data_IF_572884575883
#
_entry.id   IF_572884575883
#
_cell.length_a   1.000
_cell.length_b   1.000
_cell.length_c   1.000
_cell.angle_alpha   90.00
_cell.angle_beta   90.00
_cell.angle_gamma   90.00
#
_symmetry.space_group_name_H-M   'P 1'
#
loop_
_entity.id
_entity.type
_entity.pdbx_description
1 polymer ?
#
# COMPACT_ATOMS: atom_id res chain seq x y z
N UNK A 1 4.36 -8.56 1.97
CA UNK A 1 3.06 -8.77 1.48
C UNK A 1 2.92 -10.02 2.79
N UNK A 2 1.57 -9.97 3.80
CA UNK A 2 1.32 -10.29 4.52
C UNK A 2 -0.13 -10.95 4.68
N UNK A 3 0.01 -12.71 4.74
CA UNK A 3 -1.35 -13.26 4.94
C UNK A 3 -2.68 -13.34 3.81
N UNK A 4 -2.02 -12.79 2.74
CA UNK A 4 -2.61 -12.86 1.83
C UNK A 4 -2.62 -11.59 1.26
N UNK A 5 -2.57 -10.50 2.23
CA UNK A 5 -3.11 -9.33 1.51
C UNK A 5 -1.84 -8.65 1.10
N UNK A 6 -1.88 -7.30 0.42
CA UNK A 6 -0.80 -6.39 0.03
C UNK A 6 -0.83 -5.06 1.35
N UNK A 7 0.20 -4.40 1.62
CA UNK A 7 0.22 -3.49 2.31
C UNK A 7 1.00 -2.77 1.97
N UNK A 8 0.38 -0.91 2.37
CA UNK A 8 1.59 -0.10 2.22
C UNK A 8 1.94 0.44 3.77
N UNK A 9 2.89 1.16 3.57
CA UNK A 9 3.13 1.66 5.05
C UNK A 9 3.50 3.39 4.41
N UNK A 10 2.89 4.29 6.23
CA UNK A 10 2.90 5.49 5.55
C UNK A 10 2.75 6.30 8.00
N UNK A 11 2.99 7.18 7.63
CA UNK A 11 2.74 7.74 9.11
C UNK A 11 1.82 8.75 9.12
N UNK A 12 1.25 8.10 9.97
CA UNK A 12 -0.22 9.31 10.86
C UNK A 12 -0.20 10.42 10.77
N UNK A 13 1.16 11.11 11.26
CA UNK A 13 0.84 12.50 10.58
C UNK A 13 0.97 13.53 9.43
N UNK A 14 1.34 12.41 8.42
CA UNK A 14 1.32 13.19 7.23
C UNK A 14 -0.15 13.06 6.16
N UNK A 15 -0.44 14.29 5.73
CA UNK A 15 -1.63 14.84 4.99
C UNK A 15 -2.13 13.73 4.32
N UNK A 16 -1.47 12.73 3.54
CA UNK A 16 -1.67 12.01 2.76
C UNK A 16 -2.20 10.51 3.80
N UNK A 17 -1.59 10.55 5.14
CA UNK A 17 -2.67 9.68 5.95
C UNK A 17 -4.45 10.30 6.39
N UNK A 18 -3.90 11.30 6.59
CA UNK A 18 -4.79 12.26 6.98
C UNK A 18 -6.25 12.24 5.70
N UNK A 19 -6.15 12.52 4.51
CA UNK A 19 -6.69 12.05 3.28
C UNK A 19 -7.18 10.66 3.30
N UNK A 20 -6.19 9.78 3.46
CA UNK A 20 -6.75 8.32 3.49
C UNK A 20 -8.16 8.27 4.64
N UNK A 21 -8.09 8.57 5.91
CA UNK A 21 -8.33 8.68 6.54
C UNK A 21 -10.23 9.17 6.43
N UNK A 22 -10.33 10.62 5.84
CA UNK A 22 -11.33 10.77 5.13
C UNK A 22 -11.88 10.35 4.43
N UNK A 23 -11.27 9.46 3.36
CA UNK A 23 -11.97 8.98 1.72
C UNK A 23 -10.53 7.78 2.04
N UNK A 24 -11.24 6.72 2.45
CA UNK A 24 -10.00 5.18 1.61
C UNK A 24 -9.90 5.06 0.30
N UNK A 25 -10.68 5.52 -0.36
CA UNK A 25 -10.61 5.14 -2.14
C UNK A 25 -9.40 5.56 -2.54
N UNK A 26 -8.58 4.30 -3.09
CA UNK A 26 -6.97 5.28 -3.62
C UNK A 26 -6.58 4.66 -5.05
N UNK A 27 -5.99 5.42 -6.08
CA UNK A 27 -5.86 4.63 -7.06
C UNK A 27 -4.37 5.17 -6.96
N UNK A 28 -3.33 3.90 -7.04
CA UNK A 28 -1.85 3.70 -7.40
C UNK A 28 -1.80 3.57 -8.39
N UNK A 29 -0.71 3.92 -9.25
CA UNK A 29 -0.10 4.17 -10.82
C UNK A 29 1.31 3.58 -10.45
N UNK A 30 1.79 2.85 -11.07
CA UNK A 30 3.37 2.78 -11.45
C UNK A 30 3.63 2.70 -13.16
N UNK A 31 4.77 2.71 -13.62
CA UNK A 31 4.97 2.38 -15.13
C UNK A 31 6.85 1.98 -14.49
N UNK A 32 7.00 0.91 -15.80
CA UNK A 32 8.53 0.32 -15.41
C UNK A 32 8.77 0.69 -16.75
N UNK A 33 8.98 1.49 -17.58
CA UNK A 33 9.52 1.89 -18.57
C UNK A 33 9.20 1.30 -20.01
N UNK A 34 8.64 -0.01 -19.28
CA UNK A 34 7.44 -0.97 -20.77
C UNK A 34 6.11 -0.87 -20.49
N UNK A 35 5.62 -0.99 -19.19
CA UNK A 35 4.06 -1.21 -19.02
C UNK A 35 3.89 -0.16 -17.96
N UNK A 36 2.72 -0.05 -17.43
CA UNK A 36 1.90 0.65 -16.59
C UNK A 36 0.87 -0.04 -15.91
N UNK A 37 0.60 0.25 -14.75
CA UNK A 37 -0.31 -0.38 -13.79
C UNK A 37 -1.36 0.97 -13.45
N UNK A 38 -2.18 0.68 -13.24
CA UNK A 38 -3.52 1.49 -12.16
C UNK A 38 -3.83 0.35 -11.36
N UNK A 39 -4.28 0.47 -9.98
CA UNK A 39 -4.39 0.05 -9.07
C UNK A 39 -5.93 0.62 -8.71
N UNK A 40 -6.86 0.49 -8.50
CA UNK A 40 -7.91 0.91 -6.95
C UNK A 40 -8.40 0.03 -6.59
N UNK A 41 -8.19 0.67 -5.49
CA UNK A 41 -8.44 -0.05 -3.91
C UNK A 41 -9.02 0.71 -3.03
N UNK A 42 -9.60 -0.12 -1.50
CA UNK A 42 -9.55 0.60 -0.46
C UNK A 42 -8.49 0.71 0.71
N UNK A 43 -7.79 1.25 1.37
CA UNK A 43 -7.24 1.76 2.23
C UNK A 43 -7.28 1.57 3.42
N UNK A 44 -7.34 0.27 3.93
CA UNK A 44 -8.00 -0.07 5.29
C UNK A 44 -6.42 -0.23 6.48
N UNK A 45 -6.93 0.56 7.52
CA UNK A 45 -6.35 0.95 8.75
C UNK A 45 -6.01 -0.14 9.32
N UNK A 46 -4.70 -1.07 9.77
CA UNK A 46 -4.54 -2.14 10.87
C UNK A 46 -3.09 -2.14 11.47
N UNK A 47 -2.83 -0.76 11.66
CA UNK A 47 -1.99 -0.39 12.61
C UNK A 47 -2.18 -0.93 14.40
N UNK A 48 -2.91 -1.67 14.65
CA UNK A 48 -3.07 -2.22 15.49
C UNK A 48 -2.60 -3.71 15.55
N UNK A 49 -1.89 -4.47 14.04
CA UNK A 49 -1.77 -5.65 14.05
C UNK A 49 -0.25 -5.82 14.07
N UNK A 50 0.66 -5.77 15.18
CA UNK A 50 1.49 -6.02 15.61
C UNK A 50 2.58 -6.65 14.72
N UNK A 51 2.04 -8.34 14.57
CA UNK A 51 2.57 -8.72 13.48
C UNK A 51 3.01 -8.48 12.11
N UNK A 52 1.79 -7.75 11.79
CA UNK A 52 2.12 -7.06 10.20
C UNK A 52 3.23 -6.26 10.18
N UNK A 53 3.12 -5.10 11.08
CA UNK A 53 4.47 -4.41 11.84
C UNK A 53 5.87 -4.89 11.77
N UNK A 54 6.05 -5.87 12.48
CA UNK A 54 6.78 -6.75 12.25
C UNK A 54 7.20 -7.46 11.06
N UNK A 55 6.83 -7.76 10.49
CA UNK A 55 6.80 -8.48 9.02
C UNK A 55 7.65 -7.43 7.67
N UNK A 56 6.87 -6.24 7.94
CA UNK A 56 7.40 -5.14 7.28
C UNK A 56 8.37 -4.72 7.72
N UNK A 57 8.98 -4.27 8.72
CA UNK A 57 9.89 -3.88 9.81
C UNK A 57 11.47 -5.39 9.21
N UNK A 58 10.98 -6.41 9.10
CA UNK A 58 11.67 -7.90 8.69
C UNK A 58 12.15 -7.98 7.35
N UNK A 59 10.50 -7.46 6.63
CA UNK A 59 10.77 -7.32 4.81
C UNK A 59 11.62 -6.68 4.15
N UNK A 60 11.91 -5.29 5.11
CA UNK A 60 12.51 -3.41 4.66
C UNK A 60 13.69 -3.60 5.32
N UNK A 61 14.72 -3.57 5.22
CA UNK A 61 16.41 -3.27 6.20
C UNK A 61 16.13 -2.01 6.30
N UNK A 62 15.77 -0.55 5.57
CA UNK A 62 15.18 0.69 5.42
C UNK A 62 14.18 1.24 6.94
N UNK A 63 13.37 0.10 6.88
CA UNK A 63 11.93 0.24 7.62
C UNK A 63 12.67 1.18 9.06
N UNK A 64 13.60 0.74 9.94
CA UNK A 64 13.93 1.18 11.32
C UNK A 64 14.55 2.36 10.90
N UNK A 65 15.50 2.60 10.07
CA UNK A 65 15.73 3.98 9.58
C UNK A 65 15.01 5.03 9.53
N UNK A 66 14.00 4.60 8.83
CA UNK A 66 12.80 5.81 8.45
C UNK A 66 11.69 5.66 9.67
N UNK A 67 12.21 5.32 10.51
CA UNK A 67 11.29 5.82 11.48
C UNK A 67 10.13 4.93 11.62
N UNK A 68 10.14 3.55 11.15
CA UNK A 68 9.09 2.66 11.01
C UNK A 68 9.38 1.63 11.99
N UNK A 69 9.31 1.92 13.48
CA UNK A 69 9.50 1.32 14.56
C UNK A 69 7.90 0.71 15.71
N UNK A 70 8.20 -0.71 16.26
CA UNK A 70 7.01 -1.37 16.88
C UNK A 70 6.53 -0.26 17.93
N UNK A 71 7.18 0.46 18.41
CA UNK A 71 6.62 1.76 19.51
C UNK A 71 6.37 2.79 18.52
N UNK A 72 6.85 3.45 17.78
CA UNK A 72 6.22 4.19 17.17
C UNK A 72 4.49 4.18 16.57
N UNK A 73 3.54 5.29 17.18
CA UNK A 73 2.45 5.11 17.46
C UNK A 73 1.94 5.59 15.62
N UNK A 74 2.46 6.82 15.20
CA UNK A 74 2.62 7.08 13.63
C UNK A 74 2.60 6.01 12.76
N UNK A 75 3.48 4.93 13.21
CA UNK A 75 4.01 3.90 11.98
C UNK A 75 2.42 3.13 11.78
N UNK A 76 1.83 3.64 10.49
CA UNK A 76 0.39 3.17 10.33
C UNK A 76 0.85 2.06 8.97
N UNK A 77 0.35 1.21 8.88
CA UNK A 77 0.40 -0.07 7.78
C UNK A 77 -1.38 -0.04 7.51
N UNK A 78 -1.46 -0.04 6.02
CA UNK A 78 -3.19 -0.46 5.63
C UNK A 78 -3.13 -1.65 4.55
N UNK A 79 -3.84 -2.19 4.93
CA UNK A 79 -3.97 -3.40 3.84
C UNK A 79 -4.86 -2.72 2.49
N UNK A 80 -4.69 -3.33 1.19
CA UNK A 80 -5.66 -3.09 -0.07
C UNK A 80 -7.19 -3.74 0.13
N UNK A 81 -8.05 -3.36 -0.09
CA UNK A 81 -9.42 -3.99 -0.31
C UNK A 81 -9.90 -3.87 -1.64
N UNK A 82 -10.73 -4.72 -2.40
CA UNK A 82 -11.49 -4.30 -3.25
C UNK A 82 -10.70 -3.77 -4.29
N UNK A 83 -9.90 -4.57 -4.25
CA UNK A 83 -8.77 -4.13 -5.40
C UNK A 83 -9.15 -4.39 -6.86
N UNK A 84 -9.52 -3.52 -7.66
CA UNK A 84 -9.14 -3.57 -9.22
C UNK A 84 -8.08 -3.27 -9.93
N UNK A 85 -7.49 -4.13 -10.55
CA UNK A 85 -6.09 -4.00 -10.89
C UNK A 85 -6.07 -3.45 -12.82
N UNK A 86 -5.98 -3.39 -13.59
CA UNK A 86 -5.31 -3.39 -15.16
C UNK A 86 -3.61 -2.59 -15.17
N UNK A 87 -3.35 -3.79 -16.05
CA UNK A 87 -1.93 -3.54 -16.58
C UNK A 87 -2.13 -3.48 -18.08
N UNK A 88 -1.50 -2.23 -18.77
CA UNK A 88 -1.12 -1.63 -20.03
C UNK A 88 0.18 -1.59 -20.45
N UNK A 89 0.41 -1.55 -21.61
CA UNK A 89 1.41 -1.33 -22.70
C UNK A 89 1.55 0.28 -22.64
N UNK A 90 2.78 0.70 -23.20
CA UNK A 90 2.75 2.23 -23.25
C UNK A 90 2.05 3.07 -24.06
N UNK A 91 1.19 1.94 -24.98
CA UNK A 91 0.45 3.14 -25.92
C UNK A 91 -1.31 2.31 -24.98
N UNK A 92 -1.42 2.37 -24.03
CA UNK A 92 -2.55 2.38 -23.61
C UNK A 92 -3.27 1.16 -23.81
N UNK A 93 -2.70 -0.17 -24.45
CA UNK A 93 -3.72 -0.85 -24.68
C UNK A 93 -3.71 -1.53 -23.37
N UNK A 94 -5.02 -2.52 -22.97
CA UNK A 94 -4.65 -3.85 -21.91
C UNK A 94 -4.47 -4.79 -21.79
N UNK A 95 -2.80 -4.70 -21.07
CA UNK A 95 -2.73 -5.95 -21.15
C UNK A 95 -3.30 -7.45 -20.62
N UNK A 96 -4.04 -6.82 -19.05
CA UNK A 96 -4.66 -8.10 -18.20
C UNK A 96 -5.31 -7.07 -16.95
N UNK A 97 -6.10 -7.91 -16.59
CA UNK A 97 -7.31 -6.98 -15.34
C UNK A 97 -7.03 -8.22 -14.16
N UNK A 98 -7.12 -8.02 -12.80
CA UNK A 98 -7.55 -8.37 -12.01
C UNK A 98 -8.14 -8.07 -10.65
N UNK A 99 -9.03 -8.89 -10.11
CA UNK A 99 -9.85 -8.46 -9.13
C UNK A 99 -10.03 -9.32 -7.60
N UNK A 100 -9.57 -8.82 -7.05
CA UNK A 100 -9.33 -9.78 -5.59
C UNK A 100 -9.17 -8.59 -4.47
#
# INVERSE_FOLDING_TARGET
MYDGKIYVITSKHKEVSKQIAENNNVCIVAYDDENWIRINCQLIDDSNNVAVKQAIINEFDWAIEAGYTLDNPDFQVLYMANVDSTIYDEEGNVISTYNF
#
